data_IF_080197885910
#
_entry.id   IF_080197885910
#
_cell.length_a   1.000
_cell.length_b   1.000
_cell.length_c   1.000
_cell.angle_alpha   90.00
_cell.angle_beta   90.00
_cell.angle_gamma   90.00
#
_symmetry.space_group_name_H-M   'P 1'
#
loop_
_entity.id
_entity.type
_entity.pdbx_description
1 polymer ?
#
# COMPACT_ATOMS: atom_id res chain seq x y z
N UNK A 1 15.81 -3.29 -1.51
CA UNK A 1 16.25 -2.03 -1.79
C UNK A 1 15.60 -1.38 -2.72
N UNK A 2 14.39 -0.38 -2.42
CA UNK A 2 13.41 0.47 -2.74
C UNK A 2 14.43 0.88 -4.03
N UNK A 3 13.74 1.13 -4.94
CA UNK A 3 14.76 1.98 -6.08
C UNK A 3 14.04 3.39 -6.22
N UNK A 4 14.62 4.22 -6.54
CA UNK A 4 13.91 5.34 -6.66
C UNK A 4 14.19 5.91 -7.94
N UNK A 5 12.34 5.47 -8.73
CA UNK A 5 12.38 5.89 -10.03
C UNK A 5 11.70 7.22 -10.20
N UNK A 6 12.12 8.57 -10.98
CA UNK A 6 11.70 9.31 -11.44
C UNK A 6 10.88 9.17 -12.53
N UNK A 7 9.83 9.02 -12.71
CA UNK A 7 8.74 9.49 -14.24
C UNK A 7 8.17 10.63 -14.65
N UNK A 8 8.42 11.06 -15.80
CA UNK A 8 7.96 12.22 -16.12
C UNK A 8 6.01 11.89 -16.92
N UNK A 9 5.06 12.45 -15.99
CA UNK A 9 3.89 11.73 -16.76
C UNK A 9 3.16 12.97 -17.76
N UNK A 10 3.44 12.50 -19.15
CA UNK A 10 2.52 13.37 -20.10
C UNK A 10 1.18 13.49 -20.14
N UNK A 11 0.77 14.45 -19.44
CA UNK A 11 -1.25 14.45 -19.14
C UNK A 11 -1.59 15.14 -20.37
N UNK A 12 -2.39 14.29 -21.05
CA UNK A 12 -2.97 14.70 -22.43
C UNK A 12 -4.39 15.34 -21.65
N UNK A 13 -4.85 16.97 -22.01
CA UNK A 13 -5.78 17.24 -21.45
C UNK A 13 -7.35 17.08 -22.56
N UNK A 14 -8.44 17.07 -22.35
CA UNK A 14 -8.86 17.51 -20.94
C UNK A 14 -8.57 16.14 -19.90
N UNK A 15 -8.54 16.74 -19.06
CA UNK A 15 -7.74 15.70 -18.02
C UNK A 15 -8.47 16.11 -16.82
N UNK A 16 -8.45 15.04 -15.82
CA UNK A 16 -8.81 15.40 -14.02
C UNK A 16 -8.08 14.41 -13.46
N UNK A 17 -7.31 15.31 -12.13
CA UNK A 17 -6.65 14.53 -11.47
C UNK A 17 -6.75 14.27 -10.01
N UNK A 18 -6.90 13.21 -9.31
CA UNK A 18 -7.22 12.61 -7.64
C UNK A 18 -6.36 12.60 -7.13
N UNK A 19 -5.96 13.16 -6.08
CA UNK A 19 -4.65 12.95 -5.67
C UNK A 19 -5.02 12.66 -4.24
N UNK A 20 -4.96 11.47 -3.66
CA UNK A 20 -5.23 10.86 -2.50
C UNK A 20 -4.28 10.42 -1.65
N UNK A 21 -4.02 10.46 -0.53
CA UNK A 21 -2.46 10.67 0.84
C UNK A 21 -3.41 9.66 1.76
N UNK A 22 -2.08 8.88 2.76
CA UNK A 22 -2.98 8.88 4.00
C UNK A 22 -4.19 7.63 4.48
N UNK A 23 -4.65 6.70 3.07
CA UNK A 23 -5.63 5.93 3.45
C UNK A 23 -5.47 5.44 4.75
N UNK A 24 -4.41 4.38 5.01
CA UNK A 24 -4.07 3.95 6.26
C UNK A 24 -4.62 2.72 6.24
N UNK A 25 -5.36 1.92 5.46
CA UNK A 25 -6.18 0.97 5.84
C UNK A 25 -7.32 0.96 5.93
N UNK A 26 -8.20 2.34 5.63
CA UNK A 26 -9.24 2.36 5.40
C UNK A 26 -10.34 2.22 4.30
N UNK A 27 -10.52 1.44 3.84
CA UNK A 27 -10.49 1.00 2.20
C UNK A 27 -12.22 1.59 2.43
N UNK A 28 -12.91 1.28 3.27
CA UNK A 28 -14.44 1.53 2.61
C UNK A 28 -14.62 3.04 2.68
N UNK A 29 -13.88 3.83 3.07
CA UNK A 29 -13.64 5.68 3.57
C UNK A 29 -13.07 6.04 2.32
N UNK A 30 -11.69 4.92 1.62
CA UNK A 30 -11.06 5.41 0.22
C UNK A 30 -12.07 5.27 -0.93
N UNK A 31 -13.44 4.18 -0.62
CA UNK A 31 -13.95 3.87 -1.88
C UNK A 31 -14.92 4.94 -1.87
N UNK A 32 -15.57 5.45 -0.46
CA UNK A 32 -16.52 6.34 -0.88
C UNK A 32 -16.14 7.75 -1.06
N UNK A 33 -14.91 8.31 -0.53
CA UNK A 33 -14.27 8.96 -1.36
C UNK A 33 -14.24 9.39 -2.89
N UNK A 34 -13.84 8.16 -3.48
CA UNK A 34 -13.90 7.96 -4.90
C UNK A 34 -15.00 8.36 -5.29
N UNK A 35 -16.24 7.59 -5.28
CA UNK A 35 -17.50 7.84 -5.52
C UNK A 35 -18.00 8.91 -5.08
N UNK A 36 -17.56 9.78 -4.08
CA UNK A 36 -17.90 11.38 -4.31
C UNK A 36 -17.49 12.19 -4.72
N UNK A 37 -15.95 11.90 -5.05
CA UNK A 37 -15.28 12.47 -6.16
C UNK A 37 -15.76 11.94 -7.94
N UNK A 38 -16.79 11.09 -7.69
CA UNK A 38 -16.96 10.20 -9.11
C UNK A 38 -15.73 10.29 -9.99
N UNK A 39 -15.09 9.05 -9.42
CA UNK A 39 -13.78 8.77 -9.98
C UNK A 39 -14.26 8.14 -11.13
N UNK A 40 -13.59 8.37 -12.53
CA UNK A 40 -13.68 7.27 -13.76
C UNK A 40 -12.16 6.68 -13.79
N UNK A 41 -12.52 5.99 -14.76
CA UNK A 41 -11.27 5.22 -15.77
C UNK A 41 -10.12 6.27 -16.38
N UNK A 42 -11.01 7.27 -16.39
CA UNK A 42 -10.51 8.37 -17.87
C UNK A 42 -9.01 9.58 -16.79
N UNK A 43 -9.86 9.29 -15.29
CA UNK A 43 -9.07 10.35 -14.66
C UNK A 43 -7.41 10.11 -14.14
N UNK A 44 -7.22 10.65 -13.69
CA UNK A 44 -5.68 10.10 -13.30
C UNK A 44 -5.93 10.01 -11.78
N UNK A 45 -5.55 8.97 -10.60
CA UNK A 45 -5.33 9.03 -10.14
C UNK A 45 -4.48 9.10 -9.32
N UNK A 46 -3.69 9.09 -8.45
CA UNK A 46 -2.43 9.77 -7.58
C UNK A 46 -2.43 9.13 -6.26
N UNK A 47 -2.12 8.21 -5.88
CA UNK A 47 -2.27 7.70 -4.18
C UNK A 47 -0.68 8.00 -3.75
N UNK A 48 -0.35 9.22 -3.01
CA UNK A 48 0.40 9.60 -2.36
C UNK A 48 0.88 8.70 -1.20
N UNK A 49 1.37 7.86 -1.21
CA UNK A 49 1.94 6.70 0.24
C UNK A 49 0.97 6.81 1.12
N UNK A 50 1.56 5.84 2.44
CA UNK A 50 0.63 5.46 3.44
C UNK A 50 -0.55 4.80 3.67
N UNK A 51 -0.72 3.95 2.71
CA UNK A 51 -2.11 3.04 2.11
C UNK A 51 -2.46 2.25 3.49
N UNK A 52 -1.47 1.84 3.77
CA UNK A 52 -1.57 0.61 4.86
C UNK A 52 -1.21 0.88 6.15
N UNK A 53 -1.23 0.38 6.91
CA UNK A 53 -1.13 0.11 8.85
C UNK A 53 -2.03 0.98 9.26
N UNK A 54 -2.20 1.12 10.78
CA UNK A 54 -3.13 1.71 11.50
C UNK A 54 -4.58 1.23 11.39
N UNK A 55 -5.22 0.88 10.15
CA UNK A 55 -6.61 0.46 10.36
C UNK A 55 -6.67 -0.96 9.58
N UNK A 56 -7.95 -1.21 9.89
CA UNK A 56 -7.74 -3.58 9.80
C UNK A 56 -7.92 -3.66 8.57
N UNK A 57 -8.24 -3.06 7.28
CA UNK A 57 -8.42 -3.50 6.11
C UNK A 57 -6.79 -3.51 4.98
N UNK A 58 -6.11 -3.30 5.78
CA UNK A 58 -4.66 -3.35 5.08
C UNK A 58 -4.37 -4.36 3.98
N UNK A 59 -5.00 -5.91 3.41
CA UNK A 59 -4.85 -6.29 2.95
C UNK A 59 -5.39 -5.95 1.59
N UNK A 60 -6.90 -6.06 1.85
CA UNK A 60 -8.01 -5.42 0.84
C UNK A 60 -7.39 -4.30 0.69
N UNK A 61 -7.21 -2.90 1.27
CA UNK A 61 -6.60 -1.69 0.81
C UNK A 61 -5.75 -2.10 -0.80
N UNK A 62 -4.49 -3.23 -0.49
CA UNK A 62 -3.49 -3.41 -1.35
C UNK A 62 -4.46 -4.08 -2.70
N UNK A 63 -5.23 -4.93 -2.20
CA UNK A 63 -5.71 -6.04 -3.56
C UNK A 63 -6.80 -4.60 -4.65
N UNK A 64 -7.20 -3.81 -3.64
CA UNK A 64 -8.41 -3.05 -4.30
C UNK A 64 -7.27 -2.11 -4.92
N UNK A 65 -5.96 -1.36 -4.66
CA UNK A 65 -5.14 -0.50 -5.51
C UNK A 65 -5.10 -1.33 -6.61
N UNK A 66 -4.57 -2.93 -6.54
CA UNK A 66 -4.11 -3.25 -7.95
C UNK A 66 -5.10 -3.72 -8.72
N UNK A 67 -6.30 -4.12 -8.28
CA UNK A 67 -7.32 -3.94 -9.29
C UNK A 67 -7.65 -2.61 -9.86
N UNK A 68 -7.74 -1.44 -9.40
CA UNK A 68 -7.43 -0.10 -9.78
C UNK A 68 -6.55 0.32 -10.94
N UNK A 69 -5.39 -0.09 -10.80
CA UNK A 69 -4.27 -0.09 -11.77
C UNK A 69 -4.43 -1.32 -13.07
N UNK A 70 -4.92 -2.50 -12.81
CA UNK A 70 -5.36 -3.28 -13.57
C UNK A 70 -6.56 -2.50 -15.02
N UNK A 71 -7.48 -2.04 -13.71
CA UNK A 71 -8.74 -1.19 -14.65
C UNK A 71 -8.18 -0.08 -15.50
N UNK A 72 -6.68 0.74 -15.20
CA UNK A 72 -6.62 2.43 -15.77
C UNK A 72 -5.08 2.11 -15.38
N UNK A 73 -4.31 2.75 -16.67
CA UNK A 73 -2.91 3.01 -16.94
C UNK A 73 -2.61 4.42 -16.31
N UNK A 74 -4.14 4.90 -15.37
CA UNK A 74 -3.51 6.38 -14.92
C UNK A 74 -3.86 6.45 -13.58
N UNK A 75 -3.63 4.90 -12.87
CA UNK A 75 -3.50 4.79 -11.95
C UNK A 75 -2.03 4.59 -11.16
N UNK A 76 -1.71 5.63 -10.38
CA UNK A 76 -0.13 5.73 -9.72
C UNK A 76 -0.26 5.42 -8.22
N UNK A 77 1.09 4.62 -7.87
CA UNK A 77 0.95 4.50 -6.19
C UNK A 77 2.16 4.73 -6.26
N UNK A 78 2.06 5.97 -4.99
CA UNK A 78 3.49 6.32 -4.18
C UNK A 78 3.81 5.18 -2.87
N UNK A 79 5.00 5.19 -2.97
CA UNK A 79 5.33 4.65 -1.67
C UNK A 79 5.40 5.76 -0.33
N UNK A 80 5.30 5.61 0.28
CA UNK A 80 4.77 6.28 1.62
C UNK A 80 5.83 5.88 2.60
N UNK A 81 6.16 6.42 4.07
CA UNK A 81 7.15 5.54 4.77
C UNK A 81 6.64 4.81 5.87
N UNK A 82 5.36 4.03 6.04
CA UNK A 82 4.56 3.37 6.08
C UNK A 82 4.94 1.78 5.40
N UNK A 83 5.16 1.88 3.79
CA UNK A 83 5.29 0.79 3.17
C UNK A 83 7.03 0.55 2.87
N UNK A 84 7.56 1.85 2.52
CA UNK A 84 8.97 1.60 3.03
C UNK A 84 9.45 0.95 4.79
N UNK A 85 8.63 1.14 5.44
CA UNK A 85 8.61 0.34 6.65
C UNK A 85 8.37 -1.36 6.48
N UNK A 86 7.56 -1.43 5.96
CA UNK A 86 7.10 -2.92 5.84
C UNK A 86 8.05 -3.13 4.56
N UNK A 87 8.41 -2.87 3.50
CA UNK A 87 9.36 -3.60 2.80
C UNK A 87 10.62 -4.04 3.34
N UNK A 88 11.37 -2.83 4.03
CA UNK A 88 12.50 -3.48 4.79
C UNK A 88 12.49 -4.58 6.09
N UNK A 89 10.98 -4.41 6.32
CA UNK A 89 10.64 -5.72 7.23
C UNK A 89 10.78 -6.84 6.22
N UNK A 90 10.60 -6.85 5.59
CA UNK A 90 10.03 -8.10 4.87
C UNK A 90 11.67 -8.69 4.15
N UNK A 91 12.56 -7.66 3.92
CA UNK A 91 13.31 -7.72 2.69
C UNK A 91 14.84 -8.05 3.89
N UNK A 92 14.61 -7.45 4.81
CA UNK A 92 15.66 -7.63 6.37
C UNK A 92 15.80 -8.72 7.07
N UNK A 93 16.49 -9.74 6.70
CA UNK A 93 16.70 -10.73 7.85
C UNK A 93 16.99 -10.63 9.15
N UNK A 94 17.65 -9.47 8.99
CA UNK A 94 18.51 -9.46 10.75
C UNK A 94 17.24 -8.69 11.79
N UNK A 95 17.05 -7.06 10.79
CA UNK A 95 16.02 -6.59 11.84
C UNK A 95 14.62 -6.75 11.64
N UNK A 96 14.34 -8.08 11.19
CA UNK A 96 13.06 -8.65 10.78
C UNK A 96 12.00 -8.53 12.59
N UNK A 97 12.81 -8.82 13.68
CA UNK A 97 12.30 -8.68 15.26
C UNK A 97 11.99 -7.56 15.50
N UNK A 98 12.82 -7.12 15.52
CA UNK A 98 13.53 -5.58 16.55
C UNK A 98 12.72 -4.11 15.36
N UNK A 99 12.58 -4.44 14.13
CA UNK A 99 11.29 -3.61 13.42
C UNK A 99 10.00 -3.81 13.85
N UNK A 100 9.73 -5.35 13.69
CA UNK A 100 8.51 -5.30 14.09
C UNK A 100 7.84 -5.30 15.65
N UNK A 101 8.97 -5.28 16.25
CA UNK A 101 8.57 -4.79 17.61
C UNK A 101 8.14 -3.06 17.60
N UNK A 102 9.31 -2.60 16.99
CA UNK A 102 9.08 -0.91 16.71
C UNK A 102 8.02 -0.65 16.27
N UNK A 103 7.28 -0.96 15.05
CA UNK A 103 6.24 -0.84 14.30
C UNK A 103 5.28 -1.27 14.74
N UNK A 104 4.92 -2.23 15.89
CA UNK A 104 4.13 -2.58 16.62
C UNK A 104 3.66 -1.54 18.06
N UNK A 105 5.09 -0.98 18.60
CA UNK A 105 4.65 0.15 19.78
C UNK A 105 4.38 1.09 19.38
N UNK A 106 4.69 1.88 17.88
CA UNK A 106 4.30 2.84 16.75
C UNK A 106 2.95 2.51 16.16
N UNK A 107 2.17 1.50 16.68
CA UNK A 107 0.54 0.95 15.60
C UNK A 107 0.81 1.27 14.41
N UNK A 108 2.07 0.65 13.72
CA UNK A 108 1.97 0.46 11.94
C UNK A 108 2.29 -0.80 12.22
N UNK A 109 2.51 -2.11 12.90
CA UNK A 109 2.06 -3.49 12.29
C UNK A 109 0.85 -3.95 11.88
N UNK A 110 0.00 -3.21 11.47
CA UNK A 110 -1.40 -3.62 11.38
C UNK A 110 -1.39 -4.33 9.95
N UNK A 111 -0.57 -4.16 8.82
CA UNK A 111 -0.92 -5.01 8.03
C UNK A 111 -0.37 -7.01 7.95
N UNK A 112 1.11 -6.69 8.83
CA UNK A 112 1.90 -8.25 9.52
C UNK A 112 1.21 -8.44 10.24
N UNK A 113 0.57 -8.50 11.20
CA UNK A 113 -0.36 -8.77 11.74
C UNK A 113 -1.82 -9.81 11.41
N UNK A 114 -2.19 -8.72 10.13
CA UNK A 114 -3.17 -9.18 9.92
C UNK A 114 -3.11 -10.33 8.58
N UNK A 115 -2.00 -10.37 7.88
CA UNK A 115 -1.01 -11.32 7.46
C UNK A 115 -1.28 -12.81 8.12
N UNK A 116 -0.29 -12.41 8.97
CA UNK A 116 0.12 -13.84 10.35
C UNK A 116 -1.18 -14.59 10.92
N UNK A 117 -2.19 -13.34 11.49
CA UNK A 117 -3.23 -13.85 12.22
C UNK A 117 -4.10 -15.01 11.20
N UNK A 118 -4.22 -14.17 9.90
CA UNK A 118 -5.30 -14.74 8.92
C UNK A 118 -4.76 -15.51 8.18
N UNK A 119 -3.37 -16.51 8.52
CA UNK A 119 -2.96 -17.47 7.74
C UNK A 119 -2.20 -18.48 8.62
N UNK A 120 -1.93 -17.98 9.94
CA UNK A 120 -1.56 -18.81 11.18
C UNK A 120 0.10 -18.80 10.58
N UNK A 121 0.28 -17.97 10.25
CA UNK A 121 1.93 -18.04 9.86
C UNK A 121 2.93 -17.69 10.78
N UNK A 122 3.97 -18.78 10.83
CA UNK A 122 5.21 -18.20 11.85
C UNK A 122 6.15 -16.56 10.67
N UNK A 123 6.19 -15.83 11.16
CA UNK A 123 7.12 -14.55 10.05
C UNK A 123 8.42 -15.06 10.15
N UNK A 124 8.98 -15.90 10.88
CA UNK A 124 10.09 -16.47 10.29
C UNK A 124 10.62 -17.56 9.31
N UNK A 125 9.36 -18.46 9.01
CA UNK A 125 9.11 -19.40 8.00
C UNK A 125 8.97 -19.02 6.79
N UNK A 126 7.74 -17.61 7.11
CA UNK A 126 6.66 -17.48 5.94
C UNK A 126 6.99 -16.15 4.82
N UNK A 127 8.15 -15.25 5.26
CA UNK A 127 9.15 -14.01 4.33
C UNK A 127 8.65 -14.44 2.82
N UNK A 128 8.93 -15.65 2.65
CA UNK A 128 8.57 -15.47 1.01
C UNK A 128 7.42 -15.27 0.56
N UNK A 129 6.02 -15.52 1.04
CA UNK A 129 4.63 -15.35 1.06
C UNK A 129 4.23 -13.72 1.51
N UNK A 130 4.90 -13.14 2.02
CA UNK A 130 5.00 -11.48 2.39
C UNK A 130 5.74 -10.65 1.12
N UNK A 131 6.60 -11.59 0.67
CA UNK A 131 7.14 -10.85 -0.57
C UNK A 131 6.50 -10.66 -1.77
N UNK A 132 5.03 -11.77 -1.58
CA UNK A 132 4.21 -11.65 -2.79
C UNK A 132 3.02 -10.31 -2.58
N UNK A 133 2.76 -9.91 -1.48
CA UNK A 133 2.57 -8.39 -1.31
C UNK A 133 3.42 -7.12 -1.18
N UNK A 134 4.60 -7.64 -1.31
CA UNK A 134 5.35 -6.56 -1.49
C UNK A 134 5.80 -6.09 -3.41
N UNK A 135 5.29 -6.88 -3.94
CA UNK A 135 5.45 -6.48 -5.74
C UNK A 135 4.06 -5.75 -6.08
N UNK A 136 4.18 -4.98 -4.98
CA UNK A 136 3.27 -3.54 -5.16
C UNK A 136 4.21 -2.77 -5.13
N UNK A 137 5.21 -2.72 -4.41
CA UNK A 137 6.22 -2.02 -4.38
C UNK A 137 7.97 -1.89 -5.54
#
# INVERSE_FOLDING_TARGET
MIEIRHEKLNIEKPYRCIVVSDIHSHLDRFKQLLKEARYTTQDYLIIDGDFVEKGTQAIETVHYLQYLQQKSQRVYVLLGNCEYALDALINDDDLCQEMLHYLRKIGKSGMIDQIVSRKHLDLKKEKPHLKNYGMLF
#
